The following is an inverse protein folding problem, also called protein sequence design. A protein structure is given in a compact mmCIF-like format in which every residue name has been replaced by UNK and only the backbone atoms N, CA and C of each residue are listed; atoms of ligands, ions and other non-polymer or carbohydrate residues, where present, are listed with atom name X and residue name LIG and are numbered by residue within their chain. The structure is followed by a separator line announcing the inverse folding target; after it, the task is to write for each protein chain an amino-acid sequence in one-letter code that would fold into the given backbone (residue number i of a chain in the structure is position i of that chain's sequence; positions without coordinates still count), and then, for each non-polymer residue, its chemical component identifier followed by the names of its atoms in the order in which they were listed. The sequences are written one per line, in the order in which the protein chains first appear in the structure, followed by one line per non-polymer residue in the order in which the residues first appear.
data_IF_551093487246
#
_entry.id   IF_551093487246
#
_cell.length_a   1.000
_cell.length_b   1.000
_cell.length_c   1.000
_cell.angle_alpha   90.00
_cell.angle_beta   90.00
_cell.angle_gamma   90.00
#
_symmetry.space_group_name_H-M   'P 1'
#
loop_
_entity.id
_entity.type
_entity.pdbx_description
1 polymer ?
#
# COMPACT_ATOMS: atom_id res chain seq x y z
N UNK A 1 23.74 8.27 -34.11
CA UNK A 1 23.08 9.10 -33.45
C UNK A 1 22.21 8.73 -31.85
N UNK A 2 22.76 8.89 -30.98
CA UNK A 2 22.78 8.70 -29.87
C UNK A 2 20.88 8.73 -29.21
N UNK A 3 20.59 7.72 -28.70
CA UNK A 3 19.47 7.68 -28.40
C UNK A 3 19.10 8.72 -27.39
N UNK A 4 19.95 9.08 -26.15
CA UNK A 4 20.15 10.42 -25.65
C UNK A 4 19.40 12.01 -26.71
N UNK A 5 20.74 11.76 -27.47
CA UNK A 5 20.48 12.79 -28.14
C UNK A 5 19.49 12.99 -29.17
N UNK A 6 18.24 11.64 -29.89
CA UNK A 6 17.08 11.57 -30.08
C UNK A 6 16.27 12.41 -29.30
N UNK A 7 15.93 11.67 -27.79
CA UNK A 7 15.66 12.19 -26.96
C UNK A 7 15.35 13.71 -26.87
N UNK A 8 16.38 14.20 -26.41
CA UNK A 8 16.55 15.63 -25.83
C UNK A 8 15.91 16.44 -26.78
N UNK A 9 16.18 15.95 -28.55
CA UNK A 9 15.84 16.95 -29.54
C UNK A 9 14.02 16.58 -29.70
N UNK A 10 13.32 15.87 -28.98
CA UNK A 10 12.14 15.63 -29.05
C UNK A 10 11.20 16.24 -28.50
N UNK A 11 9.97 16.67 -29.13
CA UNK A 11 9.07 17.75 -27.73
C UNK A 11 8.53 16.79 -27.45
N UNK A 12 8.53 17.43 -25.74
CA UNK A 12 8.05 16.64 -24.57
C UNK A 12 6.82 16.05 -24.65
N UNK A 13 5.97 16.74 -25.47
CA UNK A 13 4.33 16.22 -25.67
C UNK A 13 4.03 14.88 -25.93
N UNK A 14 5.25 14.51 -26.88
CA UNK A 14 5.53 13.34 -27.57
C UNK A 14 6.18 11.97 -26.69
N UNK A 15 6.77 12.87 -26.16
CA UNK A 15 7.48 11.60 -24.39
C UNK A 15 6.82 11.82 -23.44
N UNK A 16 5.95 12.72 -23.21
CA UNK A 16 4.77 12.56 -22.41
C UNK A 16 3.75 11.34 -22.83
N UNK A 17 2.93 11.48 -24.17
CA UNK A 17 2.95 10.94 -24.75
C UNK A 17 2.57 9.61 -24.83
N UNK A 18 4.13 9.04 -25.14
CA UNK A 18 4.78 7.81 -25.56
C UNK A 18 4.44 7.19 -23.78
N UNK A 19 4.66 7.62 -22.77
CA UNK A 19 4.87 7.49 -21.52
C UNK A 19 3.65 7.16 -21.04
N UNK A 20 2.80 7.80 -21.11
CA UNK A 20 1.03 7.29 -20.70
C UNK A 20 0.84 6.12 -21.13
N UNK A 21 0.68 6.08 -23.02
CA UNK A 21 0.88 4.64 -23.99
C UNK A 21 1.52 3.61 -23.00
N UNK A 22 2.96 3.57 -22.64
CA UNK A 22 3.53 2.60 -21.95
C UNK A 22 3.23 2.58 -20.30
N UNK A 23 2.59 3.74 -19.97
CA UNK A 23 1.90 3.44 -18.28
C UNK A 23 0.34 2.57 -18.29
N UNK A 24 0.02 2.32 -19.74
CA UNK A 24 -1.81 2.04 -19.39
C UNK A 24 -1.59 0.40 -19.78
N UNK A 25 0.08 0.57 -20.65
CA UNK A 25 -0.03 -1.51 -21.35
C UNK A 25 -0.40 -2.02 -19.51
N UNK A 26 1.02 -1.86 -18.89
CA UNK A 26 0.45 -3.04 -17.54
C UNK A 26 -0.76 -2.60 -16.66
N UNK A 27 -1.78 -1.88 -17.00
CA UNK A 27 -3.07 -1.61 -16.66
C UNK A 27 -4.31 -2.48 -17.47
N UNK A 28 -4.15 -2.47 -18.75
CA UNK A 28 -4.66 -3.11 -19.56
C UNK A 28 -3.99 -4.54 -19.81
N UNK A 29 -2.87 -4.91 -19.77
CA UNK A 29 -2.37 -6.52 -19.49
C UNK A 29 -1.31 -6.74 -18.76
N UNK A 30 -1.92 -6.77 -17.08
CA UNK A 30 -0.83 -7.09 -16.10
C UNK A 30 0.15 -8.04 -16.75
N UNK A 31 1.96 -7.65 -16.31
CA UNK A 31 2.68 -8.09 -16.88
C UNK A 31 3.27 -9.39 -16.10
N UNK A 32 2.61 -10.07 -14.76
CA UNK A 32 2.53 -11.00 -14.37
C UNK A 32 4.28 -10.89 -13.78
N UNK A 33 4.65 -9.54 -13.39
CA UNK A 33 5.84 -10.11 -12.66
C UNK A 33 6.10 -10.26 -11.55
N UNK A 34 6.51 -11.12 -10.67
CA UNK A 34 6.54 -11.50 -9.64
C UNK A 34 6.57 -10.52 -8.74
N UNK A 35 6.16 -10.35 -7.22
CA UNK A 35 5.84 -9.47 -6.43
C UNK A 35 7.20 -10.54 -5.82
N UNK A 36 8.59 -10.05 -5.39
CA UNK A 36 9.05 -10.93 -4.20
C UNK A 36 8.87 -10.23 -3.23
N UNK A 37 8.84 -11.33 -2.16
CA UNK A 37 8.88 -11.24 -0.45
C UNK A 37 9.96 -10.29 0.15
N UNK A 38 9.25 -9.74 0.52
CA UNK A 38 10.40 -8.13 1.35
C UNK A 38 10.76 -8.76 2.92
N UNK A 39 12.01 -8.87 3.39
CA UNK A 39 12.15 -9.14 4.70
C UNK A 39 11.24 -8.42 5.36
N UNK A 40 11.06 -7.29 5.45
CA UNK A 40 9.85 -6.21 6.23
C UNK A 40 8.88 -6.93 5.91
N UNK A 41 8.32 -7.16 4.97
CA UNK A 41 6.98 -7.78 4.73
C UNK A 41 6.49 -9.45 5.50
N UNK A 42 7.57 -9.72 5.67
CA UNK A 42 7.85 -11.47 6.23
C UNK A 42 7.80 -11.05 7.91
N UNK A 43 8.85 -10.24 8.30
CA UNK A 43 8.96 -9.66 9.63
C UNK A 43 7.68 -9.35 9.98
N UNK A 44 7.02 -8.57 9.92
CA UNK A 44 5.54 -8.51 10.41
C UNK A 44 4.62 -8.92 10.15
N UNK A 45 4.75 -10.03 9.42
CA UNK A 45 4.04 -11.19 9.59
C UNK A 45 4.54 -12.31 10.64
N UNK A 46 5.35 -12.42 10.54
CA UNK A 46 6.10 -13.28 11.89
C UNK A 46 5.49 -12.82 13.44
N UNK A 47 5.96 -11.70 13.51
CA UNK A 47 5.57 -10.23 14.45
C UNK A 47 4.39 -10.96 14.88
N UNK A 48 3.59 -10.39 13.80
CA UNK A 48 1.73 -10.73 14.07
C UNK A 48 1.52 -12.29 14.52
N UNK A 49 1.64 -13.06 14.00
CA UNK A 49 1.69 -14.53 14.19
C UNK A 49 2.42 -14.87 15.78
N UNK A 50 3.34 -14.40 15.99
CA UNK A 50 4.09 -14.45 17.47
C UNK A 50 3.05 -14.42 18.22
N UNK A 51 2.28 -13.14 18.60
CA UNK A 51 0.91 -13.26 19.19
C UNK A 51 -0.26 -14.28 19.50
N UNK A 52 -0.19 -14.04 20.94
CA UNK A 52 -1.76 -15.00 21.52
C UNK A 52 -3.21 -13.74 21.44
N UNK A 53 -4.02 -14.73 21.38
CA UNK A 53 -5.49 -14.55 21.28
C UNK A 53 -5.45 -13.10 22.45
N UNK A 54 -6.29 -12.34 22.59
CA UNK A 54 -6.35 -10.74 23.46
C UNK A 54 -5.14 -10.30 23.36
N UNK A 55 -3.94 -10.91 22.81
CA UNK A 55 -2.65 -9.35 22.70
C UNK A 55 -3.40 -8.40 22.02
N UNK A 56 -2.26 -6.82 21.99
CA UNK A 56 -2.90 -6.12 21.71
C UNK A 56 -1.62 -5.41 21.04
N UNK A 57 -2.22 -5.17 20.15
CA UNK A 57 -1.65 -4.45 18.83
C UNK A 57 -1.98 -3.10 18.71
N UNK A 58 -0.56 -2.22 18.25
CA UNK A 58 -1.07 -0.55 17.73
C UNK A 58 -0.43 -0.61 16.39
N UNK A 59 -2.10 0.21 15.58
CA UNK A 59 -1.80 0.34 14.30
C UNK A 59 -2.02 2.03 14.21
N UNK A 60 -0.86 2.99 13.26
CA UNK A 60 -1.08 4.13 12.84
C UNK A 60 -1.81 4.07 11.34
N UNK A 61 -2.46 5.53 11.35
CA UNK A 61 -2.96 5.63 10.12
C UNK A 61 -2.63 6.83 9.39
N UNK A 62 -1.19 7.10 9.57
CA UNK A 62 -1.11 8.23 9.61
C UNK A 62 -0.58 8.62 7.98
N UNK A 63 -2.35 8.45 7.37
CA UNK A 63 -1.72 9.05 5.27
C UNK A 63 -3.71 10.12 5.50
N UNK A 64 -3.46 10.07 4.11
CA UNK A 64 -4.47 10.47 3.49
C UNK A 64 -4.98 9.95 2.08
N UNK A 65 -6.15 10.46 1.01
CA UNK A 65 -6.37 9.96 0.28
C UNK A 65 -5.21 10.28 -0.72
N UNK A 66 -4.51 10.83 -0.92
CA UNK A 66 -3.37 10.99 -1.58
C UNK A 66 -2.49 9.11 -1.62
N UNK A 67 -2.51 8.93 -0.56
CA UNK A 67 -1.45 7.80 -0.40
C UNK A 67 -2.25 5.89 0.00
N UNK A 68 -3.69 6.74 0.53
CA UNK A 68 -4.63 5.45 0.56
C UNK A 68 -4.22 4.43 -0.71
N UNK A 69 -4.15 4.53 -1.51
CA UNK A 69 -3.71 3.79 -2.57
C UNK A 69 -2.80 2.81 -2.07
N UNK A 70 -1.73 2.90 -1.64
CA UNK A 70 -0.51 2.38 -0.99
C UNK A 70 -0.61 0.96 0.13
N UNK A 71 -1.12 2.76 0.75
CA UNK A 71 -1.27 2.12 2.90
C UNK A 71 -2.26 1.41 3.27
N UNK A 72 -3.69 1.93 2.61
CA UNK A 72 -4.88 1.46 3.21
C UNK A 72 -5.03 -0.02 3.14
N UNK A 73 -4.87 -0.56 1.76
CA UNK A 73 -4.56 -2.15 1.69
C UNK A 73 -3.67 -3.05 2.89
N UNK A 74 -2.59 -2.66 3.16
CA UNK A 74 -1.81 -2.81 3.80
C UNK A 74 -2.03 -2.57 5.09
N UNK A 75 -2.89 -1.85 6.08
CA UNK A 75 -3.48 -1.66 7.48
C UNK A 75 -4.85 -2.39 7.02
N UNK A 76 -5.90 -2.42 6.46
CA UNK A 76 -6.46 -3.71 5.97
C UNK A 76 -6.35 -5.44 6.47
N UNK A 77 -5.39 -5.02 5.47
CA UNK A 77 -4.41 -6.83 6.10
C UNK A 77 -4.12 -6.85 7.20
N UNK A 78 -3.62 -6.50 7.91
CA UNK A 78 -3.05 -5.92 9.35
C UNK A 78 -4.74 -6.21 9.83
N UNK A 79 -5.29 -5.52 10.19
CA UNK A 79 -6.81 -5.61 10.73
C UNK A 79 -7.63 -6.55 10.65
N UNK A 80 -7.45 -7.50 9.44
CA UNK A 80 -8.37 -8.54 8.63
C UNK A 80 -7.46 -9.85 9.55
N UNK A 81 -6.07 -9.87 9.44
CA UNK A 81 -4.91 -11.06 10.32
C UNK A 81 -5.04 -10.72 11.89
N UNK A 82 -5.03 -9.57 12.31
CA UNK A 82 -5.81 -9.32 13.87
C UNK A 82 -6.99 -10.09 14.00
N UNK A 83 -7.79 -9.84 13.83
CA UNK A 83 -9.09 -10.38 13.80
C UNK A 83 -9.32 -11.72 13.74
N UNK A 84 -8.88 -12.74 12.86
CA UNK A 84 -8.80 -13.59 12.65
C UNK A 84 -7.96 -14.54 13.55
N UNK A 85 -7.08 -13.54 14.30
CA UNK A 85 -6.29 -14.19 15.63
C UNK A 85 -6.88 -13.76 16.65
N UNK A 86 -7.70 -13.06 17.03
CA UNK A 86 -8.70 -12.40 18.50
C UNK A 86 -7.77 -11.69 18.87
N UNK A 87 -7.04 -10.91 18.29
CA UNK A 87 -6.12 -9.40 18.84
C UNK A 87 -6.78 -8.47 18.99
N UNK A 88 -6.54 -7.43 20.03
CA UNK A 88 -7.32 -6.39 20.53
C UNK A 88 -6.35 -5.12 19.69
N UNK A 89 -7.26 -4.35 19.03
CA UNK A 89 -6.11 -3.37 17.92
C UNK A 89 -6.79 -1.80 18.92
N UNK A 90 -5.48 -1.27 19.03
CA UNK A 90 -5.31 0.04 19.24
C UNK A 90 -4.83 1.06 18.41
N UNK A 91 -6.09 2.22 17.86
CA UNK A 91 -5.27 2.96 16.56
C UNK A 91 -4.90 4.64 16.78
N UNK A 92 -4.01 4.67 16.72
CA UNK A 92 -3.12 5.87 17.02
C UNK A 92 -2.61 6.48 15.68
N UNK A 93 -2.83 7.78 15.49
CA UNK A 93 -3.02 8.65 14.65
C UNK A 93 -2.10 9.87 14.95
N UNK A 94 -0.93 10.86 14.52
CA UNK A 94 -0.47 11.73 14.48
C UNK A 94 -0.79 13.02 12.92
N UNK A 95 -1.31 12.40 12.30
CA UNK A 95 -2.52 13.33 10.84
C UNK A 95 -3.35 13.27 11.28
N UNK A 96 -3.87 14.97 10.69
CA UNK A 96 -5.26 15.26 10.90
C UNK A 96 -6.46 14.19 9.72
N UNK A 97 -5.85 13.65 8.92
CA UNK A 97 -6.82 12.57 8.06
C UNK A 97 -6.94 11.16 8.61
N UNK A 98 -5.55 10.85 9.77
CA UNK A 98 -5.36 9.60 9.60
C UNK A 98 -6.74 8.65 10.45
N UNK A 99 -8.24 9.80 11.26
CA UNK A 99 -8.88 9.21 11.93
C UNK A 99 -10.32 8.81 11.00
N UNK A 100 -10.15 9.57 10.07
CA UNK A 100 -11.11 9.12 8.68
C UNK A 100 -10.44 7.51 8.37
N UNK A 101 -9.38 7.31 8.02
CA UNK A 101 -8.58 6.39 7.39
C UNK A 101 -8.86 5.13 8.39
N UNK A 102 -8.79 5.61 9.43
CA UNK A 102 -9.08 4.42 10.92
C UNK A 102 -10.31 3.73 10.70
N UNK A 103 -11.59 4.49 10.90
CA UNK A 103 -12.64 4.44 10.94
C UNK A 103 -13.09 3.59 9.59
N UNK A 104 -12.45 4.08 8.28
CA UNK A 104 -13.11 3.34 7.21
C UNK A 104 -12.53 1.68 7.23
N UNK A 105 -11.19 1.29 7.68
CA UNK A 105 -10.31 0.72 7.58
C UNK A 105 -10.99 -0.58 8.75
N UNK A 106 -11.33 0.00 9.69
CA UNK A 106 -12.06 -0.34 11.27
C UNK A 106 -13.40 -1.69 10.55
N UNK A 107 -13.91 -0.38 10.29
CA UNK A 107 -15.46 -0.99 9.94
C UNK A 107 -15.23 -1.93 8.82
N UNK A 108 -14.62 -1.82 7.69
CA UNK A 108 -14.49 -2.76 6.40
C UNK A 108 -13.37 -3.97 6.80
N UNK A 109 -12.44 -4.30 7.77
CA UNK A 109 -12.01 -5.02 8.59
C UNK A 109 -12.61 -6.05 9.26
N UNK A 110 -14.18 -5.26 9.72
CA UNK A 110 -15.16 -6.03 10.80
C UNK A 110 -14.74 -5.94 11.91
N UNK A 111 -14.02 -4.89 12.65
CA UNK A 111 -13.57 -4.67 14.13
C UNK A 111 -15.29 -3.74 14.79
#
# INVERSE_FOLDING_TARGET
MDIVEFLDRMDRRYIFLMLIILAFIPVLSPLGLPIPLEEASIGSYEALESLNEGDIICVTFDYSGGSAAELYPQNLAILKHALKKGLRVVAVEFSVAGPEMAEMAFKESGY
#
